data_IF_942589872146
#
_entry.id   IF_942589872146
#
_cell.length_a   1.000
_cell.length_b   1.000
_cell.length_c   1.000
_cell.angle_alpha   90.00
_cell.angle_beta   90.00
_cell.angle_gamma   90.00
#
_symmetry.space_group_name_H-M   'P 1'
#
loop_
_entity.id
_entity.type
_entity.pdbx_description
1 polymer ?
#
# COMPACT_ATOMS: atom_id res chain seq x y z
N UNK A 1 -13.44 3.68 0.33
CA UNK A 1 -12.82 4.76 -0.96
C UNK A 1 -12.42 3.96 -2.33
N UNK A 2 -13.04 4.65 -3.14
CA UNK A 2 -12.28 4.45 -4.63
C UNK A 2 -11.89 5.40 -5.11
N UNK A 3 -10.58 5.36 -5.90
CA UNK A 3 -9.79 6.56 -6.72
C UNK A 3 -9.66 6.54 -8.27
N UNK A 4 -10.29 6.69 -9.13
CA UNK A 4 -9.56 6.45 -10.76
C UNK A 4 -8.62 7.31 -10.63
N UNK A 5 -7.81 7.65 -12.17
CA UNK A 5 -6.51 8.70 -11.86
C UNK A 5 -6.29 8.05 -13.67
N UNK A 6 -6.61 9.54 -14.84
CA UNK A 6 -5.76 8.94 -16.04
C UNK A 6 -4.90 9.45 -16.20
N UNK A 7 -3.59 8.80 -16.59
CA UNK A 7 -2.32 8.95 -16.57
C UNK A 7 -1.98 8.97 -17.94
N UNK A 8 -2.12 10.24 -19.01
CA UNK A 8 -1.16 10.16 -19.85
C UNK A 8 0.45 10.23 -20.04
N UNK A 9 0.37 9.55 -21.15
CA UNK A 9 2.10 9.50 -21.64
C UNK A 9 2.84 8.15 -20.27
N UNK A 10 2.17 7.46 -19.76
CA UNK A 10 2.47 6.48 -18.92
C UNK A 10 1.72 5.09 -19.54
N UNK A 11 2.42 4.03 -19.79
CA UNK A 11 1.96 2.49 -19.70
C UNK A 11 2.04 1.94 -18.76
N UNK A 12 1.12 0.71 -18.83
CA UNK A 12 0.12 -0.08 -17.62
C UNK A 12 1.84 -0.91 -17.26
N UNK A 13 2.54 -1.06 -17.83
CA UNK A 13 3.73 -2.67 -17.73
C UNK A 13 4.69 -1.18 -16.38
N UNK A 14 4.56 0.27 -16.66
CA UNK A 14 5.51 0.85 -15.94
C UNK A 14 4.63 1.21 -14.68
N UNK A 15 3.36 1.88 -14.42
CA UNK A 15 2.72 1.79 -13.18
C UNK A 15 2.57 0.65 -12.42
N UNK A 16 2.46 -1.25 -13.04
CA UNK A 16 2.71 -2.11 -12.55
C UNK A 16 4.44 -2.54 -11.90
N UNK A 17 5.46 -1.78 -12.37
CA UNK A 17 7.00 -2.36 -12.01
C UNK A 17 6.84 -1.20 -11.13
N UNK A 18 6.54 0.46 -10.60
CA UNK A 18 6.27 1.20 -9.89
C UNK A 18 5.81 0.52 -8.44
N UNK A 19 4.24 -0.17 -8.83
CA UNK A 19 3.75 -0.77 -7.83
C UNK A 19 4.45 -1.99 -7.19
N UNK A 20 4.85 -2.39 -7.46
CA UNK A 20 5.81 -3.73 -7.16
C UNK A 20 7.43 -3.16 -6.31
N UNK A 21 8.00 -1.95 -6.91
CA UNK A 21 9.32 -1.60 -6.51
C UNK A 21 9.64 -0.81 -5.00
N UNK A 22 9.55 -1.63 -4.01
CA UNK A 22 9.71 -1.43 -2.71
C UNK A 22 10.25 -0.15 -2.26
N UNK A 23 11.45 -0.23 -2.96
CA UNK A 23 12.58 0.88 -2.91
C UNK A 23 12.07 1.87 -3.52
N UNK A 24 11.35 2.11 -4.59
CA UNK A 24 11.04 3.22 -4.98
C UNK A 24 10.17 3.99 -4.44
N UNK A 25 9.01 2.70 -4.18
CA UNK A 25 7.78 3.34 -3.05
C UNK A 25 8.33 3.74 -1.33
N UNK A 26 9.47 3.86 -1.19
CA UNK A 26 9.99 4.48 0.12
C UNK A 26 10.23 5.31 -0.46
N UNK A 27 10.86 5.69 -1.33
CA UNK A 27 11.69 7.17 -1.80
C UNK A 27 10.44 8.04 -2.18
N UNK A 28 9.17 7.81 -2.46
CA UNK A 28 8.36 8.93 -2.65
C UNK A 28 7.41 8.70 -1.56
N UNK A 29 6.92 8.08 -0.77
CA UNK A 29 6.24 8.10 0.55
C UNK A 29 6.88 8.72 2.04
N UNK A 30 6.75 9.90 2.12
CA UNK A 30 7.50 10.75 2.82
C UNK A 30 7.30 10.68 4.66
N UNK A 31 5.78 9.73 4.30
CA UNK A 31 5.36 9.52 5.90
C UNK A 31 5.69 7.95 5.82
N UNK A 32 6.31 7.35 5.17
CA UNK A 32 6.99 5.74 5.68
C UNK A 32 7.38 5.87 6.69
N UNK A 33 7.46 4.74 7.81
CA UNK A 33 8.49 4.48 8.89
C UNK A 33 9.63 3.48 8.61
N UNK A 34 8.78 2.19 7.92
CA UNK A 34 9.34 1.00 7.45
C UNK A 34 8.44 0.33 6.36
N UNK A 35 9.06 -0.82 5.27
CA UNK A 35 8.52 -1.05 4.25
C UNK A 35 9.22 -2.11 4.16
N UNK A 36 9.07 -3.73 4.08
CA UNK A 36 9.42 -4.80 3.66
C UNK A 36 8.50 -5.85 3.33
N UNK A 37 9.25 -6.65 2.23
CA UNK A 37 8.95 -7.70 2.43
C UNK A 37 9.31 -9.13 2.98
N UNK A 38 7.98 -9.83 4.00
CA UNK A 38 8.90 -10.77 4.34
C UNK A 38 9.25 -12.01 4.18
N UNK A 39 7.98 -12.34 3.16
CA UNK A 39 8.04 -14.12 3.01
C UNK A 39 7.20 -14.04 1.72
N UNK A 40 7.79 -14.61 1.16
CA UNK A 40 7.61 -16.10 -0.41
C UNK A 40 6.39 -16.65 -0.10
N UNK A 41 4.89 -16.26 -0.28
CA UNK A 41 3.95 -16.98 -0.60
C UNK A 41 3.38 -18.32 -1.67
N UNK A 42 3.60 -17.47 -2.53
CA UNK A 42 3.47 -18.25 -4.20
C UNK A 42 4.02 -17.77 -5.17
N UNK A 43 4.44 -17.46 -6.27
CA UNK A 43 5.07 -17.06 -7.44
C UNK A 43 4.47 -15.66 -7.76
N UNK A 44 3.40 -15.34 -7.06
CA UNK A 44 2.62 -14.25 -7.37
C UNK A 44 1.96 -13.44 -6.19
N UNK A 45 2.03 -13.84 -4.67
CA UNK A 45 1.85 -13.54 -3.47
C UNK A 45 3.09 -13.59 -2.71
N UNK A 46 3.35 -12.23 -1.77
CA UNK A 46 4.27 -12.42 -0.74
C UNK A 46 3.40 -11.68 0.63
N UNK A 47 4.32 -11.54 1.75
CA UNK A 47 3.34 -11.11 2.65
C UNK A 47 4.99 -10.10 3.34
N UNK A 48 3.79 -9.13 3.59
CA UNK A 48 4.63 -7.54 3.44
C UNK A 48 4.18 -6.67 4.80
N UNK A 49 5.00 -6.15 5.32
CA UNK A 49 4.76 -5.42 6.48
C UNK A 49 5.06 -3.45 5.94
N UNK A 50 3.84 -2.91 6.43
CA UNK A 50 4.18 -1.69 6.08
C UNK A 50 4.26 -0.55 7.55
N UNK A 51 4.40 0.10 7.87
CA UNK A 51 4.42 0.87 8.93
C UNK A 51 4.54 2.64 8.14
N UNK A 52 3.64 3.32 8.99
CA UNK A 52 3.45 5.27 8.53
C UNK A 52 3.44 5.79 9.98
N UNK A 53 4.24 6.83 9.30
CA UNK A 53 3.26 8.29 10.25
C UNK A 53 2.80 8.89 9.82
N UNK A 54 1.60 9.54 11.67
CA UNK A 54 0.18 9.74 11.75
C UNK A 54 0.62 11.23 12.37
N UNK A 55 -0.46 12.13 11.75
CA UNK A 55 -0.24 13.10 11.79
C UNK A 55 -0.59 13.28 14.00
N UNK A 56 0.52 14.39 14.39
CA UNK A 56 0.50 14.55 15.47
C UNK A 56 -0.40 14.49 16.58
N UNK A 57 -1.30 14.15 17.25
CA UNK A 57 -0.94 13.46 18.36
C UNK A 57 -0.86 12.07 18.27
N UNK A 58 -1.64 12.02 16.90
CA UNK A 58 -1.90 10.55 17.05
C UNK A 58 -0.35 9.76 16.94
N UNK A 59 -1.07 8.61 17.83
CA UNK A 59 -0.02 7.47 17.36
C UNK A 59 0.03 6.90 15.94
N UNK A 60 1.40 6.75 15.59
CA UNK A 60 1.89 5.79 14.24
C UNK A 60 0.75 4.86 13.92
N UNK A 61 1.13 4.37 12.73
CA UNK A 61 0.39 2.84 12.51
C UNK A 61 1.06 1.73 11.67
N UNK A 62 0.79 0.69 11.60
CA UNK A 62 1.23 -0.63 11.04
C UNK A 62 0.19 -1.35 11.09
N UNK A 63 0.88 -2.22 9.15
CA UNK A 63 -0.14 -2.80 8.84
C UNK A 63 0.87 -4.09 8.81
N UNK A 64 0.44 -5.49 8.33
CA UNK A 64 1.02 -6.86 8.28
C UNK A 64 0.00 -7.01 6.71
N UNK A 65 0.34 -7.42 5.45
CA UNK A 65 -0.71 -7.66 4.86
C UNK A 65 -0.04 -9.39 3.94
N UNK A 66 -1.04 -9.55 3.31
CA UNK A 66 -0.70 -10.65 2.44
C UNK A 66 -1.23 -9.67 1.08
N UNK A 67 -0.59 -9.55 0.08
CA UNK A 67 -0.18 -9.25 -1.01
C UNK A 67 -0.54 -9.85 -2.49
N UNK A 68 -1.37 -10.04 -3.32
CA UNK A 68 -1.13 -10.90 -4.30
C UNK A 68 -1.23 -10.05 -6.00
N UNK A 69 -0.90 -10.51 -7.09
CA UNK A 69 -0.62 -9.92 -8.11
C UNK A 69 -1.28 -11.18 -9.53
N UNK A 70 -2.13 -10.31 -10.27
CA UNK A 70 -2.83 -11.26 -11.52
C UNK A 70 -2.35 -10.29 -12.54
N UNK A 71 -2.12 -10.86 -13.67
CA UNK A 71 -2.15 -9.89 -14.91
C UNK A 71 -3.29 -10.75 -16.08
N UNK A 72 -4.33 -10.32 -16.15
CA UNK A 72 -5.65 -11.16 -17.14
C UNK A 72 -6.72 -10.00 -17.65
N UNK A 73 -7.09 -10.64 -18.84
CA UNK A 73 -8.24 -9.82 -19.39
C UNK A 73 -7.92 -8.30 -19.94
N UNK A 74 -6.28 -8.26 -19.90
CA UNK A 74 -6.02 -6.39 -20.51
C UNK A 74 -5.99 -5.74 -18.54
N UNK A 75 -6.34 -6.33 -18.02
CA UNK A 75 -5.97 -5.64 -16.37
C UNK A 75 -4.74 -6.09 -15.91
N UNK A 76 -4.31 -5.22 -14.75
CA UNK A 76 -2.95 -5.78 -14.10
C UNK A 76 -3.39 -5.45 -13.06
N UNK A 77 -3.14 -6.62 -11.98
CA UNK A 77 -3.92 -6.53 -10.56
C UNK A 77 -3.49 -6.63 -9.63
N UNK A 78 -3.38 -5.85 -8.43
CA UNK A 78 -2.78 -6.11 -7.24
C UNK A 78 -3.89 -6.15 -5.94
N UNK A 79 -3.97 -6.72 -5.26
CA UNK A 79 -5.00 -6.90 -4.24
C UNK A 79 -4.12 -7.39 -2.88
N UNK A 80 -4.16 -6.61 -1.91
CA UNK A 80 -4.00 -6.61 -0.42
C UNK A 80 -4.97 -6.63 0.52
N UNK A 81 -4.67 -7.49 1.69
CA UNK A 81 -5.86 -7.35 2.95
C UNK A 81 -4.90 -8.22 4.05
N UNK A 82 -4.64 -7.92 5.09
CA UNK A 82 -4.43 -8.23 6.35
C UNK A 82 -4.67 -9.57 7.04
N UNK A 83 -3.09 -10.08 6.87
CA UNK A 83 -3.39 -11.43 7.80
C UNK A 83 -2.38 -11.13 9.17
N UNK A 84 -2.90 -12.27 9.60
CA UNK A 84 -1.74 -12.90 10.97
C UNK A 84 -0.79 -13.45 10.74
N UNK A 85 0.46 -12.57 11.08
CA UNK A 85 1.74 -13.09 10.54
C UNK A 85 2.88 -13.21 12.40
N UNK A 86 3.26 -13.65 12.22
CA UNK A 86 4.35 -13.69 13.85
C UNK A 86 5.19 -12.29 13.92
N UNK A 87 4.61 -11.46 13.40
CA UNK A 87 4.81 -10.07 13.89
C UNK A 87 4.21 -9.45 14.81
N UNK A 88 4.54 -9.50 16.11
CA UNK A 88 3.29 -9.14 16.96
C UNK A 88 2.66 -7.84 16.62
N UNK A 89 1.97 -7.29 17.30
CA UNK A 89 1.60 -5.67 17.52
C UNK A 89 2.61 -4.89 18.43
N UNK A 90 3.11 -3.73 17.86
CA UNK A 90 4.46 -2.84 18.70
C UNK A 90 3.59 -2.07 19.25
N UNK A 91 4.09 -1.88 20.95
CA UNK A 91 3.59 -1.02 22.00
C UNK A 91 3.46 0.22 21.17
N UNK A 92 4.43 0.97 20.59
CA UNK A 92 4.64 2.47 20.02
C UNK A 92 3.48 2.91 18.81
N UNK A 93 2.95 1.80 18.20
CA UNK A 93 2.14 1.95 17.20
C UNK A 93 1.04 0.79 17.41
N UNK A 94 -0.21 1.32 16.52
CA UNK A 94 -1.87 1.10 15.92
C UNK A 94 -1.49 0.20 15.68
N UNK A 95 -1.58 -1.10 15.36
CA UNK A 95 -2.14 -1.86 14.16
C UNK A 95 -3.61 -1.89 13.83
N UNK A 96 -3.12 -1.44 12.42
CA UNK A 96 -4.61 -0.91 11.32
C UNK A 96 -4.72 -2.54 10.45
N UNK A 97 -6.15 -2.07 10.32
CA UNK A 97 -6.56 -3.61 9.42
C UNK A 97 -7.12 -3.13 7.83
N UNK A 98 -6.33 -3.63 6.83
CA UNK A 98 -6.72 -3.56 5.20
C UNK A 98 -7.68 -4.67 5.05
N UNK A 99 -9.21 -4.16 5.15
CA UNK A 99 -9.75 -5.53 4.68
C UNK A 99 -9.62 -5.70 3.37
N UNK A 100 -9.41 -5.10 2.34
CA UNK A 100 -9.20 -4.40 0.68
C UNK A 100 -8.72 -3.55 0.75
N UNK A 101 -7.10 -3.89 -0.16
CA UNK A 101 -6.57 -2.49 -0.61
C UNK A 101 -6.02 -2.78 -1.80
N UNK A 102 -5.58 -2.59 -2.74
CA UNK A 102 -5.00 -2.67 -4.08
C UNK A 102 -5.55 -2.28 -5.18
N UNK A 103 -4.67 -2.69 -6.14
CA UNK A 103 -4.61 -1.17 -7.30
C UNK A 103 -5.34 -2.16 -8.86
N UNK A 104 -6.35 -1.81 -9.70
CA UNK A 104 -6.20 -2.51 -11.34
C UNK A 104 -6.20 -1.52 -11.83
N UNK A 105 -4.68 -1.76 -12.81
CA UNK A 105 -4.46 -1.11 -14.06
C UNK A 105 -4.82 -1.27 -15.68
N UNK A 106 -5.31 -1.08 -15.60
CA UNK A 106 -5.57 -1.15 -17.24
C UNK A 106 -4.70 0.02 -18.14
N UNK A 107 -4.95 -0.34 -19.63
CA UNK A 107 -4.77 0.83 -20.53
C UNK A 107 -6.09 1.55 -21.29
N UNK A 108 -5.49 2.86 -21.24
CA UNK A 108 -6.83 3.97 -21.46
C UNK A 108 -6.51 4.43 -23.00
N UNK A 109 -5.68 3.65 -23.27
CA UNK A 109 -5.23 4.02 -25.03
C UNK A 109 -3.46 3.86 -25.18
N UNK A 110 -3.20 3.82 -26.38
CA UNK A 110 -1.49 3.69 -26.70
C UNK A 110 -0.30 3.76 -25.85
N UNK A 111 -0.86 5.05 -25.16
CA UNK A 111 0.20 5.23 -24.21
C UNK A 111 -0.62 5.73 -23.40
N UNK A 112 -1.70 5.28 -22.48
CA UNK A 112 -2.10 5.89 -20.92
C UNK A 112 -2.80 4.94 -20.30
N UNK A 113 -3.05 4.71 -19.19
CA UNK A 113 -3.25 4.08 -18.15
C UNK A 113 -4.50 4.77 -17.11
N UNK A 114 -5.40 3.89 -16.61
CA UNK A 114 -6.28 4.49 -15.65
C UNK A 114 -6.34 3.48 -14.27
N UNK A 115 -4.77 3.62 -13.51
CA UNK A 115 -5.02 3.04 -12.19
C UNK A 115 -6.26 3.15 -11.74
N UNK A 116 -7.13 2.46 -11.47
CA UNK A 116 -8.42 2.10 -10.02
C UNK A 116 -7.73 1.77 -8.58
N UNK A 117 -7.86 2.73 -7.83
CA UNK A 117 -7.40 2.33 -6.41
C UNK A 117 -8.58 1.89 -5.37
N UNK A 118 -9.04 0.64 -5.04
CA UNK A 118 -10.07 0.32 -4.00
C UNK A 118 -9.55 0.44 -3.09
N UNK A 119 -9.60 0.85 -1.53
CA UNK A 119 -9.67 0.77 -0.43
C UNK A 119 -10.36 0.55 0.59
N UNK A 120 -10.30 -0.17 1.47
CA UNK A 120 -11.29 -0.57 2.58
C UNK A 120 -10.50 -0.33 4.16
N UNK A 121 -10.15 0.50 4.83
CA UNK A 121 -9.07 0.10 5.96
C UNK A 121 -9.51 0.75 6.85
N UNK A 122 -9.49 -0.25 8.08
CA UNK A 122 -9.70 0.46 9.32
C UNK A 122 -8.78 0.94 9.84
N UNK A 123 -8.11 1.88 10.34
CA UNK A 123 -6.96 2.74 10.82
C UNK A 123 -7.08 2.22 12.34
N UNK A 124 -7.77 1.59 13.16
CA UNK A 124 -7.87 1.26 14.39
C UNK A 124 -7.80 2.36 15.35
N UNK A 125 -8.12 2.44 16.71
CA UNK A 125 -8.19 3.41 17.45
C UNK A 125 -9.70 4.16 17.24
N UNK A 126 -9.72 4.67 18.10
CA UNK A 126 -10.78 5.78 18.93
C UNK A 126 -10.03 7.21 18.12
N UNK A 127 -10.32 7.46 17.06
CA UNK A 127 -10.29 8.91 16.00
C UNK A 127 -10.63 10.27 16.66
N UNK A 128 -10.23 10.99 16.93
CA UNK A 128 -10.93 12.38 17.35
C UNK A 128 -11.68 12.75 16.15
N UNK A 129 -12.74 13.57 16.45
CA UNK A 129 -13.62 14.18 15.48
C UNK A 129 -12.91 15.28 14.61
N UNK A 130 -11.90 15.82 15.18
CA UNK A 130 -11.14 16.69 13.98
C UNK A 130 -10.18 16.33 13.11
N UNK A 131 -9.77 14.82 13.36
CA UNK A 131 -9.41 14.21 12.40
C UNK A 131 -10.43 13.09 11.62
N UNK A 132 -11.33 12.80 11.73
CA UNK A 132 -12.02 12.26 10.79
C UNK A 132 -13.29 13.62 10.10
N UNK A 133 -13.27 15.04 10.49
CA UNK A 133 -13.77 15.94 9.88
C UNK A 133 -12.61 16.20 8.46
N UNK A 134 -11.53 16.43 8.91
CA UNK A 134 -10.16 16.99 7.97
C UNK A 134 -10.12 15.40 7.09
N UNK A 135 -10.19 14.36 7.08
CA UNK A 135 -10.19 13.13 6.56
C UNK A 135 -11.08 13.48 5.35
N UNK A 136 -12.69 13.91 6.02
CA UNK A 136 -13.68 14.03 5.27
C UNK A 136 -13.18 15.53 4.37
N UNK A 137 -12.35 16.77 4.79
CA UNK A 137 -12.08 17.88 4.04
C UNK A 137 -11.27 17.65 3.07
N UNK A 138 -9.87 17.15 3.39
CA UNK A 138 -9.32 17.05 2.67
C UNK A 138 -9.19 15.59 2.18
N UNK A 139 -10.25 15.49 1.01
CA UNK A 139 -10.75 14.39 0.11
C UNK A 139 -9.24 13.09 0.27
N UNK A 140 -9.76 11.79 0.24
CA UNK A 140 -9.03 10.64 -0.08
C UNK A 140 -7.77 10.79 -0.18
N UNK A 141 -6.95 11.26 -1.19
CA UNK A 141 -5.12 11.16 -1.18
C UNK A 141 -4.31 10.87 0.38
N UNK A 142 -5.04 11.88 1.38
CA UNK A 142 -4.11 12.40 2.16
C UNK A 142 -4.23 11.21 3.37
N UNK A 143 -5.21 10.18 3.38
CA UNK A 143 -5.04 9.52 4.38
C UNK A 143 -5.17 8.09 4.01
N UNK A 144 -5.52 7.61 2.60
CA UNK A 144 -5.74 6.67 2.35
C UNK A 144 -4.28 6.01 1.70
N UNK A 145 -3.22 6.15 2.53
CA UNK A 145 -1.42 5.43 2.19
C UNK A 145 -1.39 6.82 0.72
N UNK A 146 0.37 6.89 0.89
CA UNK A 146 0.81 7.47 -0.02
C UNK A 146 0.55 7.17 -1.46
N UNK A 147 -0.31 6.05 -1.66
CA UNK A 147 -0.07 5.41 -3.16
C UNK A 147 -1.14 6.27 -3.94
N UNK A 148 -2.21 6.61 -3.93
CA UNK A 148 -2.54 7.64 -5.14
C UNK A 148 -1.91 9.24 -5.45
N UNK A 149 -1.45 9.29 -4.10
CA UNK A 149 -0.38 10.59 -3.84
C UNK A 149 1.03 10.37 -5.03
N UNK A 150 1.31 9.28 -4.47
CA UNK A 150 2.73 8.94 -5.63
C UNK A 150 2.11 8.90 -7.43
N UNK A 151 1.24 8.24 -7.74
CA UNK A 151 0.44 8.59 -8.81
C UNK A 151 -0.11 9.68 -9.65
N UNK A 152 -0.32 10.47 -8.32
CA UNK A 152 -0.98 12.09 -9.08
C UNK A 152 0.25 13.39 -8.80
N UNK A 153 1.65 12.87 -8.24
CA UNK A 153 1.70 13.80 -7.98
C UNK A 153 3.69 14.45 -8.85
N UNK A 154 3.97 12.93 -9.04
CA UNK A 154 5.09 12.26 -10.34
C UNK A 154 4.98 13.24 -11.59
N UNK A 155 5.57 13.76 -12.53
CA UNK A 155 5.62 14.58 -14.14
C UNK A 155 5.58 13.29 -14.59
N UNK A 156 5.07 13.04 -15.61
CA UNK A 156 5.52 11.39 -16.25
C UNK A 156 6.33 11.30 -17.13
N UNK A 157 7.94 12.81 -17.48
CA UNK A 157 8.48 12.27 -17.71
C UNK A 157 9.84 12.31 -16.82
N UNK A 158 9.81 12.40 -15.14
CA UNK A 158 10.31 12.27 -14.12
C UNK A 158 9.71 10.92 -13.67
N UNK A 159 8.42 10.45 -14.02
CA UNK A 159 8.57 9.11 -13.86
C UNK A 159 9.02 8.40 -14.23
N UNK A 160 9.29 8.38 -15.61
CA UNK A 160 9.86 7.22 -16.94
C UNK A 160 11.61 7.44 -16.23
N UNK A 161 11.94 8.15 -16.16
CA UNK A 161 13.28 8.40 -16.12
C UNK A 161 13.79 7.75 -14.59
N UNK A 162 13.11 7.88 -13.34
CA UNK A 162 13.78 7.34 -12.28
C UNK A 162 13.48 5.96 -12.08
N UNK A 163 12.22 5.97 -12.90
CA UNK A 163 11.63 4.14 -12.79
C UNK A 163 12.46 3.67 -13.29
N UNK A 164 13.25 4.10 -15.06
CA UNK A 164 14.14 3.14 -15.27
C UNK A 164 15.72 2.95 -15.29
N UNK A 165 15.61 4.35 -14.24
CA UNK A 165 17.21 3.76 -13.14
C UNK A 165 17.48 3.20 -12.56
N UNK A 166 15.98 2.90 -11.51
CA UNK A 166 15.76 1.61 -10.52
C UNK A 166 15.72 0.63 -10.77
N UNK A 167 14.73 0.57 -11.88
CA UNK A 167 14.67 -0.87 -12.35
C UNK A 167 15.83 -1.93 -13.03
N UNK A 168 16.99 -1.58 -12.77
CA UNK A 168 18.21 -1.89 -13.69
C UNK A 168 17.96 -3.50 -14.10
N UNK A 169 17.83 -4.34 -12.70
CA UNK A 169 18.77 -5.56 -13.12
C UNK A 169 17.58 -6.91 -12.29
N UNK A 170 16.61 -5.92 -11.55
CA UNK A 170 15.65 -7.62 -11.11
C UNK A 170 14.63 -7.39 -10.42
N UNK A 171 13.46 -7.76 -11.10
CA UNK A 171 11.83 -7.58 -10.93
C UNK A 171 11.41 -9.24 -10.51
N UNK A 172 11.43 -9.26 -9.11
CA UNK A 172 11.05 -10.90 -9.09
C UNK A 172 9.64 -10.80 -9.02
N UNK A 173 8.96 -9.82 -9.42
CA UNK A 173 7.61 -9.98 -9.96
C UNK A 173 6.88 -10.01 -10.61
N UNK A 174 8.11 -10.24 -12.19
CA UNK A 174 7.83 -10.46 -13.50
C UNK A 174 8.73 -12.23 -13.59
N UNK A 175 9.87 -12.44 -12.87
CA UNK A 175 11.09 -13.03 -12.82
C UNK A 175 10.87 -13.91 -11.14
N UNK A 176 10.03 -14.54 -10.84
CA UNK A 176 10.07 -15.23 -9.90
C UNK A 176 10.90 -16.42 -9.09
N UNK A 177 11.75 -16.44 -10.19
CA UNK A 177 13.24 -17.74 -9.92
C UNK A 177 13.80 -16.48 -9.11
N UNK A 178 13.72 -15.18 -9.21
CA UNK A 178 14.36 -14.17 -8.57
C UNK A 178 14.69 -13.71 -7.44
N UNK A 179 13.51 -14.21 -6.68
CA UNK A 179 13.29 -13.96 -5.07
C UNK A 179 14.18 -14.57 -4.66
N UNK A 180 14.21 -14.31 -3.22
CA UNK A 180 15.00 -14.53 -2.33
C UNK A 180 14.51 -14.37 -0.95
N UNK A 181 13.04 -14.54 -0.49
CA UNK A 181 12.57 -14.34 0.40
C UNK A 181 12.12 -15.68 0.64
N UNK A 182 12.31 -16.01 2.05
CA UNK A 182 11.87 -17.49 2.33
C UNK A 182 9.87 -17.91 1.99
N UNK A 183 10.21 -18.82 1.68
CA UNK A 183 8.93 -19.59 1.84
C UNK A 183 7.88 -19.80 2.53
N UNK A 184 6.70 -19.67 3.00
CA UNK A 184 6.14 -19.79 3.91
C UNK A 184 4.90 -20.92 3.06
N UNK A 185 4.18 -21.56 3.52
CA UNK A 185 3.27 -22.40 3.13
C UNK A 185 2.01 -21.40 3.77
N UNK A 186 0.79 -21.57 2.66
CA UNK A 186 -0.24 -20.53 2.81
C UNK A 186 -0.98 -21.67 4.13
N UNK A 187 -1.08 -22.60 4.65
CA UNK A 187 -1.42 -22.75 5.95
C UNK A 187 -1.26 -22.27 6.89
N UNK A 188 0.26 -21.88 7.29
CA UNK A 188 0.25 -21.10 8.11
C UNK A 188 -0.20 -19.69 8.37
N UNK A 189 -0.63 -19.18 7.64
CA UNK A 189 -1.75 -17.89 7.68
C UNK A 189 -3.09 -17.77 7.93
N UNK A 190 -3.31 -16.83 9.18
CA UNK A 190 -4.49 -16.85 9.15
C UNK A 190 -5.26 -15.26 8.57
N UNK A 191 -6.16 -15.20 8.73
CA UNK A 191 -6.77 -13.44 8.62
C UNK A 191 -6.81 -12.81 9.45
N UNK A 192 -6.75 -11.56 9.62
CA UNK A 192 -6.55 -10.54 10.34
C UNK A 192 -8.00 -10.16 10.72
N UNK A 193 -9.03 -10.77 11.49
CA UNK A 193 -9.97 -9.92 11.97
C UNK A 193 -9.82 -8.59 12.89
N UNK A 194 -10.48 -7.69 12.24
CA UNK A 194 -10.53 -6.29 12.83
C UNK A 194 -10.81 -6.26 14.30
N UNK A 195 -11.76 -6.99 14.80
CA UNK A 195 -12.06 -7.42 15.75
C UNK A 195 -11.56 -7.88 17.07
N UNK A 196 -10.61 -8.50 16.67
CA UNK A 196 -9.62 -9.23 17.22
C UNK A 196 -7.88 -8.24 18.05
N UNK A 197 -8.23 -7.12 17.26
CA UNK A 197 -7.07 -6.11 17.59
C UNK A 197 -7.33 -5.19 18.55
N UNK A 198 -6.65 -5.24 19.19
CA UNK A 198 -6.47 -3.70 20.96
C UNK A 198 -7.33 -2.57 20.29
N UNK A 199 -8.13 -1.67 20.77
CA UNK A 199 -8.62 -0.77 20.24
C UNK A 199 -8.15 0.16 21.78
N UNK A 200 -7.40 1.15 20.68
CA UNK A 200 -7.00 2.16 21.44
C UNK A 200 -7.90 3.60 21.24
N UNK A 201 -7.82 3.99 22.47
CA UNK A 201 -8.83 5.28 22.69
C UNK A 201 -8.14 7.00 22.46
N UNK A 202 -8.24 7.30 21.25
CA UNK A 202 -7.64 8.43 21.03
C UNK A 202 -8.53 9.28 20.80
N UNK A 203 -9.95 9.66 21.27
CA UNK A 203 -10.91 10.52 20.63
C UNK A 203 -10.51 11.92 21.70
N UNK A 204 -9.94 11.32 22.57
CA UNK A 204 -9.84 12.88 23.70
C UNK A 204 -8.61 13.66 23.04
N UNK A 205 -7.97 13.37 21.87
CA UNK A 205 -6.52 14.06 21.67
C UNK A 205 -7.22 15.58 21.05
N UNK A 206 -6.52 16.63 21.22
CA UNK A 206 -6.82 17.72 20.47
C UNK A 206 -6.13 17.94 19.89
N UNK A 207 -6.29 18.45 18.86
CA UNK A 207 -4.90 19.14 17.23
C UNK A 207 -4.48 19.61 17.80
N UNK A 208 -2.95 19.71 17.49
CA UNK A 208 -2.02 20.79 18.06
C UNK A 208 -1.96 21.90 17.36
N UNK A 209 -1.77 22.85 17.52
CA UNK A 209 -1.89 24.07 16.65
C UNK A 209 -0.48 24.58 16.12
#
# INVERSE_FOLDING_TARGET
LQCCIDIPDVLVKMVRDMLHDIEYRREQDANVINRHDAIQVAANADVGYYAWQCLKPLKNRDVVTLQSWQVGNGYHTIINFSIKHNNPPRKDLVRAVSLLTGCLVHSAGPNSCSPIYPAQVDPKGSLPKWVVNKASQYLAPQLSGAFPRCLCQVPPRKFHFTLLKQLANMKPWLYPEQNKLPLLALLELAVQPAASLENIDESSLSELK
#
